data_IF_983941874362
#
_entry.id   IF_983941874362
#
_cell.length_a   1.000
_cell.length_b   1.000
_cell.length_c   1.000
_cell.angle_alpha   90.00
_cell.angle_beta   90.00
_cell.angle_gamma   90.00
#
_symmetry.space_group_name_H-M   'P 1'
#
loop_
_entity.id
_entity.type
_entity.pdbx_description
1 polymer ?
#
# COMPACT_ATOMS: atom_id res chain seq x y z
N UNK A 1 -20.44 -4.48 -63.03
CA UNK A 1 -18.80 -4.87 -64.08
C UNK A 1 -18.39 -5.33 -63.17
N UNK A 2 -17.49 -6.77 -63.14
CA UNK A 2 -16.97 -7.93 -62.96
C UNK A 2 -15.25 -6.86 -62.48
N UNK A 3 -14.81 -7.44 -61.42
CA UNK A 3 -13.73 -8.25 -61.61
C UNK A 3 -12.50 -8.06 -60.46
N UNK A 4 -11.66 -8.04 -59.54
CA UNK A 4 -11.72 -9.81 -59.24
C UNK A 4 -10.54 -10.01 -58.10
N UNK A 5 -11.01 -10.51 -56.74
CA UNK A 5 -10.45 -11.10 -55.76
C UNK A 5 -9.24 -11.71 -56.14
N UNK A 6 -8.17 -12.33 -55.52
CA UNK A 6 -8.17 -12.88 -53.97
C UNK A 6 -7.07 -12.80 -52.90
N UNK A 7 -6.93 -12.83 -51.85
CA UNK A 7 -7.17 -13.45 -50.61
C UNK A 7 -5.65 -15.16 -50.50
N UNK A 8 -5.31 -14.30 -48.92
CA UNK A 8 -4.74 -15.32 -48.56
C UNK A 8 -3.80 -16.51 -48.84
N UNK A 9 -2.51 -17.04 -47.89
CA UNK A 9 -2.59 -17.54 -47.16
C UNK A 9 -2.18 -17.23 -46.07
N UNK A 10 -2.87 -17.96 -45.26
CA UNK A 10 -1.97 -18.38 -42.73
C UNK A 10 -1.09 -19.83 -43.36
N UNK A 11 0.10 -20.19 -42.33
CA UNK A 11 0.75 -20.96 -42.19
C UNK A 11 1.25 -21.15 -41.05
N UNK A 12 0.31 -22.20 -40.04
CA UNK A 12 1.09 -22.62 -38.82
C UNK A 12 1.85 -23.99 -38.74
N UNK A 13 3.16 -23.66 -38.40
CA UNK A 13 4.01 -25.17 -38.00
C UNK A 13 3.91 -24.68 -36.88
N UNK A 14 3.28 -25.92 -35.94
CA UNK A 14 3.80 -27.27 -35.71
C UNK A 14 4.81 -27.53 -34.47
N UNK A 15 5.27 -28.25 -33.48
CA UNK A 15 6.09 -28.44 -32.65
C UNK A 15 6.45 -30.25 -33.13
N UNK A 16 7.34 -30.26 -32.82
CA UNK A 16 7.93 -31.86 -32.92
C UNK A 16 8.60 -31.95 -31.89
N UNK A 17 8.58 -32.85 -30.81
CA UNK A 17 9.37 -33.91 -30.34
C UNK A 17 10.12 -34.66 -30.94
N UNK A 18 11.10 -34.76 -30.20
CA UNK A 18 12.29 -35.81 -30.74
C UNK A 18 12.77 -36.55 -29.59
N UNK A 19 12.30 -37.66 -28.80
CA UNK A 19 13.34 -38.04 -27.97
C UNK A 19 14.40 -39.38 -28.71
N UNK A 20 15.68 -39.11 -28.10
CA UNK A 20 16.58 -40.38 -28.13
C UNK A 20 17.63 -40.56 -27.52
N UNK A 21 17.54 -41.83 -27.30
CA UNK A 21 18.24 -42.62 -26.13
C UNK A 21 19.35 -42.22 -26.27
N UNK A 22 19.99 -42.70 -24.35
CA UNK A 22 21.12 -42.98 -23.49
C UNK A 22 22.03 -43.75 -23.90
N UNK A 23 23.14 -43.55 -23.58
CA UNK A 23 24.56 -44.70 -23.09
C UNK A 23 24.94 -44.46 -21.56
N UNK A 24 25.37 -45.86 -20.74
CA UNK A 24 25.51 -45.50 -19.60
C UNK A 24 26.57 -45.43 -18.60
N UNK A 25 26.67 -45.43 -17.55
CA UNK A 25 27.24 -45.01 -16.58
C UNK A 25 28.48 -44.90 -16.47
N UNK A 26 29.92 -44.69 -15.49
CA UNK A 26 30.28 -45.65 -14.08
C UNK A 26 29.62 -44.92 -12.77
N UNK A 27 29.62 -45.82 -11.90
CA UNK A 27 28.96 -45.56 -10.38
C UNK A 27 30.44 -45.23 -9.56
N UNK A 28 30.05 -43.80 -8.87
CA UNK A 28 30.95 -43.68 -7.51
C UNK A 28 30.26 -43.49 -6.36
N UNK A 29 29.87 -44.63 -5.89
CA UNK A 29 29.28 -44.59 -4.18
C UNK A 29 30.37 -43.60 -3.33
N UNK A 30 30.24 -42.50 -2.81
CA UNK A 30 31.04 -41.99 -1.80
C UNK A 30 29.56 -41.98 -1.06
N UNK A 31 29.99 -42.10 0.61
CA UNK A 31 29.05 -41.96 1.91
C UNK A 31 29.52 -40.76 2.44
N UNK A 32 28.75 -39.36 2.35
CA UNK A 32 28.73 -38.14 2.88
C UNK A 32 28.19 -38.55 4.28
N UNK A 33 29.10 -38.94 5.15
CA UNK A 33 28.22 -39.32 6.50
C UNK A 33 28.35 -38.11 7.22
N UNK A 34 26.96 -36.78 6.92
CA UNK A 34 26.92 -36.55 7.80
C UNK A 34 26.65 -36.26 9.53
N UNK A 35 27.34 -36.29 9.82
CA UNK A 35 27.82 -36.42 11.81
C UNK A 35 26.79 -35.84 12.11
N UNK A 36 25.43 -36.22 12.85
CA UNK A 36 24.49 -35.63 14.04
C UNK A 36 25.60 -35.00 14.56
N UNK A 37 25.36 -33.54 14.89
CA UNK A 37 25.99 -32.76 16.29
C UNK A 37 24.65 -32.82 16.60
N UNK A 38 24.04 -33.50 17.46
CA UNK A 38 23.00 -33.14 18.55
C UNK A 38 23.78 -31.79 19.41
N UNK A 39 23.57 -30.95 18.84
CA UNK A 39 23.83 -29.84 19.98
C UNK A 39 22.74 -29.20 20.65
N UNK A 40 22.72 -30.23 22.00
CA UNK A 40 21.58 -29.50 22.96
C UNK A 40 22.45 -28.59 23.64
N UNK A 41 21.43 -27.35 22.99
CA UNK A 41 21.65 -25.70 22.98
C UNK A 41 20.12 -25.85 23.84
N UNK A 42 19.51 -26.25 24.78
CA UNK A 42 18.82 -25.57 26.14
C UNK A 42 19.64 -24.08 26.76
N UNK A 43 19.58 -23.55 25.24
CA UNK A 43 19.31 -21.87 25.39
C UNK A 43 18.18 -21.84 26.55
N UNK A 44 18.72 -21.18 27.43
CA UNK A 44 17.03 -21.09 28.31
C UNK A 44 16.61 -20.52 27.47
N UNK A 45 15.29 -20.55 27.55
CA UNK A 45 14.17 -20.03 26.53
C UNK A 45 13.38 -18.91 27.31
N UNK A 46 14.29 -17.96 27.32
CA UNK A 46 13.38 -16.15 27.72
C UNK A 46 12.73 -16.14 27.10
N UNK A 47 12.00 -15.80 27.16
CA UNK A 47 10.60 -15.08 26.13
C UNK A 47 11.39 -13.60 25.40
N UNK A 48 11.49 -13.90 24.60
CA UNK A 48 12.30 -12.49 24.01
C UNK A 48 11.02 -11.74 23.41
N UNK A 49 11.51 -10.77 24.05
CA UNK A 49 10.39 -9.24 23.83
C UNK A 49 10.22 -9.51 22.59
N UNK A 50 8.59 -9.46 21.60
CA UNK A 50 8.09 -9.12 20.75
C UNK A 50 8.76 -7.90 20.47
N UNK A 51 9.31 -7.13 19.48
CA UNK A 51 9.66 -5.76 19.12
C UNK A 51 8.01 -5.25 18.59
N UNK A 52 8.40 -3.88 18.89
CA UNK A 52 6.74 -2.84 18.63
C UNK A 52 7.10 -2.27 16.74
N UNK A 53 5.94 -2.27 16.39
CA UNK A 53 5.77 -2.08 14.94
C UNK A 53 5.10 -0.77 14.82
N UNK A 54 5.88 0.54 13.75
CA UNK A 54 5.29 1.35 13.32
C UNK A 54 4.74 1.39 11.81
N UNK A 55 3.43 1.65 11.98
CA UNK A 55 3.11 1.49 10.61
C UNK A 55 2.88 2.89 9.86
N UNK A 56 3.73 2.94 8.87
CA UNK A 56 2.90 4.39 8.00
C UNK A 56 1.50 4.04 7.48
N UNK A 57 0.77 5.10 7.10
CA UNK A 57 -0.81 4.56 6.80
C UNK A 57 -0.84 4.96 5.66
N UNK A 58 -1.04 5.87 5.27
CA UNK A 58 -1.30 5.80 3.60
C UNK A 58 -0.67 5.23 2.39
N UNK A 59 -1.12 4.97 1.42
CA UNK A 59 -0.23 3.61 0.73
C UNK A 59 0.46 2.55 1.20
N UNK A 60 0.21 2.45 2.82
CA UNK A 60 1.01 1.30 3.26
C UNK A 60 -0.23 0.13 4.11
N UNK A 61 -0.90 0.88 4.90
CA UNK A 61 -2.18 0.56 5.34
C UNK A 61 -3.50 0.42 4.32
N UNK A 62 -3.45 2.23 4.01
CA UNK A 62 -4.89 2.66 3.74
C UNK A 62 -4.45 3.26 2.15
N UNK A 63 -5.31 2.92 0.89
CA UNK A 63 -4.63 3.59 -0.33
C UNK A 63 -5.05 5.49 -0.13
N UNK A 64 -4.32 5.82 -0.57
CA UNK A 64 -4.08 7.12 -0.94
C UNK A 64 -5.00 7.67 -2.08
N UNK A 65 -6.12 9.14 -1.48
CA UNK A 65 -6.56 9.29 -2.74
C UNK A 65 -6.20 10.49 -3.44
N UNK A 66 -5.17 10.74 -2.75
CA UNK A 66 -4.39 11.79 -3.56
C UNK A 66 -4.08 12.06 -4.94
N UNK A 67 -3.44 10.69 -5.40
CA UNK A 67 -3.18 10.79 -7.05
C UNK A 67 -4.36 10.60 -8.30
N UNK A 68 -5.56 10.25 -7.93
CA UNK A 68 -6.16 9.60 -8.30
C UNK A 68 -7.68 10.64 -8.00
N UNK A 69 -8.42 9.89 -6.70
CA UNK A 69 -9.42 10.63 -6.31
C UNK A 69 -9.86 12.51 -6.15
N UNK A 70 -8.81 13.33 -5.37
CA UNK A 70 -8.69 14.55 -5.36
C UNK A 70 -8.63 14.92 -7.05
N UNK A 71 -8.05 14.67 -7.78
CA UNK A 71 -7.58 15.41 -8.91
C UNK A 71 -9.49 15.25 -9.63
N UNK A 72 -9.49 14.14 -9.62
CA UNK A 72 -10.96 13.89 -10.24
C UNK A 72 -12.37 14.59 -9.78
N UNK A 73 -11.74 14.80 -8.41
CA UNK A 73 -13.06 15.33 -7.66
C UNK A 73 -13.23 17.27 -8.18
N UNK A 74 -11.81 17.62 -8.29
CA UNK A 74 -11.93 18.89 -8.82
C UNK A 74 -11.74 18.71 -10.69
N UNK A 75 -11.97 18.21 -11.35
CA UNK A 75 -12.23 18.46 -12.44
C UNK A 75 -10.35 18.55 -12.95
N UNK A 76 -9.31 18.40 -12.27
CA UNK A 76 -8.17 18.73 -12.86
C UNK A 76 -6.91 17.33 -13.21
N UNK A 77 -6.18 17.60 -14.20
CA UNK A 77 -4.90 16.97 -14.25
C UNK A 77 -4.16 16.79 -12.73
N UNK A 78 -3.57 15.99 -12.48
CA UNK A 78 -2.37 16.30 -11.10
C UNK A 78 -1.76 17.23 -11.16
N UNK A 79 -1.16 17.84 -12.76
CA UNK A 79 -0.26 18.36 -12.63
C UNK A 79 -1.05 19.69 -12.41
N UNK A 80 -2.61 19.76 -13.26
CA UNK A 80 -2.61 21.11 -13.46
C UNK A 80 -3.35 21.44 -11.11
N UNK A 81 -3.51 20.50 -10.86
CA UNK A 81 -4.09 20.54 -9.26
C UNK A 81 -2.42 21.15 -8.30
N UNK A 82 -1.84 20.32 -8.46
CA UNK A 82 -0.53 21.00 -8.09
C UNK A 82 -0.12 22.32 -8.41
N UNK A 83 -0.22 22.58 -9.67
CA UNK A 83 -0.11 24.03 -10.21
C UNK A 83 -0.83 25.09 -9.30
N UNK A 84 -2.17 24.51 -9.07
CA UNK A 84 -3.09 25.80 -8.43
C UNK A 84 -2.96 25.41 -6.76
N UNK A 85 -2.85 24.21 -6.27
CA UNK A 85 -2.69 24.17 -4.59
C UNK A 85 -2.01 25.06 -4.22
N UNK A 86 -2.28 25.80 -3.18
CA UNK A 86 -1.43 26.10 -2.17
C UNK A 86 0.11 26.06 -1.57
N UNK A 87 1.30 26.00 -1.69
CA UNK A 87 2.49 25.03 -1.56
C UNK A 87 2.26 24.64 0.00
N UNK A 88 1.79 25.29 0.76
CA UNK A 88 1.98 24.49 2.27
C UNK A 88 0.70 24.39 2.62
N UNK A 89 -0.16 24.72 2.08
CA UNK A 89 -1.93 24.81 2.99
C UNK A 89 -1.81 22.98 3.43
N UNK A 90 -1.69 21.98 2.61
CA UNK A 90 -1.78 20.53 3.14
C UNK A 90 -0.68 20.15 4.28
N UNK A 91 0.62 20.74 3.78
CA UNK A 91 1.81 20.45 5.32
C UNK A 91 1.00 21.41 5.95
N UNK A 92 0.87 22.35 6.44
CA UNK A 92 0.23 23.01 7.26
C UNK A 92 -0.72 21.84 8.19
N UNK A 93 -1.92 21.88 7.27
CA UNK A 93 -2.84 21.18 7.94
C UNK A 93 -2.59 19.70 8.17
N UNK A 94 -1.96 19.10 7.65
CA UNK A 94 -1.12 17.58 8.52
C UNK A 94 -0.13 17.78 9.55
N UNK A 95 0.25 19.00 9.66
CA UNK A 95 0.84 19.79 11.14
C UNK A 95 0.10 20.14 12.52
N UNK A 96 -1.55 19.82 11.99
CA UNK A 96 -2.23 20.61 12.75
C UNK A 96 -2.17 22.17 12.51
N UNK A 97 -1.14 22.51 11.94
CA UNK A 97 -0.93 24.27 12.43
C UNK A 97 -2.59 25.32 11.88
N UNK A 98 -3.03 24.50 10.71
CA UNK A 98 -4.47 24.98 10.45
C UNK A 98 -5.68 24.27 10.51
N UNK A 99 -6.90 24.54 10.83
CA UNK A 99 -8.11 23.85 10.79
C UNK A 99 -8.47 23.57 9.30
N UNK A 100 -10.07 22.86 9.51
CA UNK A 100 -10.75 22.84 8.06
C UNK A 100 -11.06 23.85 7.92
N UNK A 101 -11.34 25.04 8.33
CA UNK A 101 -11.93 26.20 7.90
C UNK A 101 -11.19 27.05 7.17
N UNK A 102 -9.61 27.14 7.52
CA UNK A 102 -8.58 28.02 7.26
C UNK A 102 -8.23 27.04 5.70
N UNK A 103 -7.82 25.24 5.99
CA UNK A 103 -7.99 25.13 4.92
C UNK A 103 -8.28 25.29 4.03
N UNK A 104 -10.12 25.27 3.88
CA UNK A 104 -10.76 25.86 2.65
C UNK A 104 -10.64 27.42 2.58
N UNK A 105 -9.92 28.18 3.26
CA UNK A 105 -10.27 29.46 2.56
C UNK A 105 -8.56 29.79 1.98
N UNK A 106 -7.59 28.67 2.72
CA UNK A 106 -6.08 28.25 1.69
C UNK A 106 -5.56 27.33 0.55
N UNK A 107 -6.56 26.62 0.36
CA UNK A 107 -6.49 25.22 -0.19
C UNK A 107 -5.81 26.02 -2.12
N UNK A 108 -6.33 26.50 -2.81
CA UNK A 108 -5.85 27.17 -3.61
C UNK A 108 -4.76 28.35 -3.95
N UNK A 109 -4.07 28.64 -4.55
CA UNK A 109 -3.19 29.48 -4.56
C UNK A 109 -4.03 31.12 -4.85
N UNK A 110 -4.84 30.85 -5.25
CA UNK A 110 -5.60 32.09 -5.79
C UNK A 110 -6.98 32.36 -4.88
N UNK A 111 -6.92 31.89 -3.98
CA UNK A 111 -7.91 32.05 -2.91
C UNK A 111 -9.47 31.42 -3.04
N UNK A 112 -9.57 30.55 -4.45
CA UNK A 112 -10.75 30.20 -4.70
C UNK A 112 -11.42 29.23 -3.65
N UNK A 113 -13.24 29.52 -3.62
CA UNK A 113 -13.41 28.42 -2.62
C UNK A 113 -13.88 27.27 -3.54
N UNK A 114 -14.14 26.37 -2.65
CA UNK A 114 -14.40 24.84 -3.21
C UNK A 114 -15.26 24.28 -2.19
N UNK A 115 -15.58 22.81 -2.61
CA UNK A 115 -17.01 22.36 -1.82
C UNK A 115 -15.67 21.32 -0.92
N UNK A 116 -15.58 21.63 0.30
CA UNK A 116 -14.87 20.97 1.45
C UNK A 116 -15.49 19.59 1.95
N UNK A 117 -16.95 20.07 2.07
CA UNK A 117 -17.29 18.77 2.61
C UNK A 117 -18.11 18.07 1.21
N UNK A 118 -18.25 18.31 0.16
CA UNK A 118 -18.07 16.72 -1.03
C UNK A 118 -16.44 16.18 -1.07
N UNK A 119 -15.47 17.46 -1.06
CA UNK A 119 -14.29 16.74 -0.80
C UNK A 119 -13.66 15.68 0.10
N UNK A 120 -14.31 15.86 1.36
CA UNK A 120 -14.36 14.93 2.70
C UNK A 120 -14.92 13.93 2.08
N UNK A 121 -16.04 13.74 1.69
CA UNK A 121 -17.16 12.57 1.16
C UNK A 121 -15.85 12.03 0.61
N UNK A 122 -15.43 12.67 -0.84
CA UNK A 122 -14.46 11.73 -1.95
C UNK A 122 -13.21 11.21 -1.26
N UNK A 123 -12.72 11.66 -0.24
CA UNK A 123 -11.63 11.03 0.74
C UNK A 123 -12.13 9.70 1.09
N UNK A 124 -13.56 9.64 2.08
CA UNK A 124 -13.78 8.78 2.85
C UNK A 124 -14.80 7.66 1.61
N UNK A 125 -14.88 8.06 0.80
CA UNK A 125 -15.34 7.15 -0.09
C UNK A 125 -13.84 6.18 -1.10
N UNK A 126 -12.55 7.17 -0.76
CA UNK A 126 -11.52 6.16 -1.66
C UNK A 126 -10.88 5.41 -0.51
N UNK A 127 -11.37 5.87 0.53
CA UNK A 127 -10.03 4.91 2.05
C UNK A 127 -10.59 3.71 2.07
N UNK A 128 -9.34 2.70 1.53
CA UNK A 128 -9.42 1.06 1.45
C UNK A 128 -8.53 0.97 1.99
N UNK A 129 -8.70 -0.17 2.68
CA UNK A 129 -7.07 -1.22 2.85
C UNK A 129 -6.82 -1.48 1.45
N UNK A 130 -5.03 -1.60 1.80
CA UNK A 130 -4.34 -1.87 0.76
C UNK A 130 -4.53 -3.45 0.91
N UNK A 131 -4.71 -4.24 -0.38
CA UNK A 131 -4.81 -5.93 -0.92
C UNK A 131 -4.16 -6.42 0.54
N UNK A 132 -4.60 -7.46 0.90
CA UNK A 132 -4.53 -8.43 1.76
C UNK A 132 -3.84 -7.81 3.31
N UNK A 133 -3.87 -6.36 3.18
CA UNK A 133 -3.19 -5.96 4.57
C UNK A 133 -4.13 -5.96 5.99
N UNK A 134 -4.73 -6.38 5.72
CA UNK A 134 -6.02 -6.35 7.09
C UNK A 134 -5.88 -7.91 7.50
N UNK A 135 -5.40 -8.68 6.72
CA UNK A 135 -5.23 -10.05 7.13
C UNK A 135 -3.93 -10.26 8.35
N UNK A 136 -2.38 -9.58 7.49
CA UNK A 136 -1.51 -9.12 8.28
C UNK A 136 -1.97 -8.66 9.27
N UNK A 137 -2.75 -7.48 9.99
CA UNK A 137 -2.40 -7.00 10.64
C UNK A 137 -3.36 -8.05 11.52
N UNK A 138 -4.92 -8.24 11.50
CA UNK A 138 -5.38 -9.64 12.06
C UNK A 138 -4.19 -10.26 12.57
N UNK A 139 -3.29 -11.04 11.95
CA UNK A 139 -2.01 -12.01 12.18
C UNK A 139 -1.19 -11.89 12.88
N UNK A 140 -0.82 -10.30 13.02
CA UNK A 140 0.35 -9.78 14.12
C UNK A 140 -0.41 -9.67 15.39
N UNK A 141 -1.70 -8.84 15.74
CA UNK A 141 -2.55 -9.10 16.54
C UNK A 141 -2.41 -10.10 17.58
N UNK A 142 -2.94 -11.04 16.60
CA UNK A 142 -3.23 -12.76 17.21
C UNK A 142 -1.64 -12.91 17.55
N UNK A 143 -0.93 -12.49 17.19
CA UNK A 143 0.36 -13.11 17.85
C UNK A 143 0.98 -11.94 18.78
N UNK A 144 0.61 -10.86 18.99
CA UNK A 144 0.56 -10.06 20.06
C UNK A 144 2.14 -8.98 20.22
N UNK A 145 1.75 -9.03 18.61
CA UNK A 145 2.95 -7.56 18.62
C UNK A 145 2.10 -6.14 18.84
N UNK A 146 2.63 -5.19 19.78
CA UNK A 146 2.21 -4.09 20.13
C UNK A 146 2.68 -3.42 18.53
N UNK A 147 1.32 -2.78 18.03
CA UNK A 147 1.68 -2.27 16.93
C UNK A 147 1.16 -0.34 16.92
N UNK A 148 1.53 0.47 16.31
CA UNK A 148 1.36 1.79 16.59
C UNK A 148 0.95 2.48 14.69
N UNK A 149 0.11 3.09 14.84
CA UNK A 149 -0.02 4.07 13.51
C UNK A 149 1.47 5.18 13.83
N UNK A 150 2.62 5.35 12.64
CA UNK A 150 3.19 6.51 12.58
C UNK A 150 3.30 7.29 11.46
N UNK A 151 2.14 8.25 10.90
CA UNK A 151 1.71 8.73 9.98
C UNK A 151 2.00 10.24 9.91
N UNK A 152 2.09 10.80 8.36
CA UNK A 152 2.22 12.39 8.92
C UNK A 152 0.83 12.50 7.35
N UNK A 153 -0.03 12.75 8.56
CA UNK A 153 -1.83 12.82 7.86
C UNK A 153 -2.38 13.66 8.96
N UNK A 154 -3.47 14.41 8.49
CA UNK A 154 -4.34 15.71 9.27
C UNK A 154 -5.17 15.29 10.28
N UNK A 155 -6.02 15.97 10.84
CA UNK A 155 -7.06 15.30 11.52
C UNK A 155 -8.38 14.47 11.34
N UNK A 156 -8.00 13.99 9.75
CA UNK A 156 -8.94 13.12 8.99
C UNK A 156 -8.72 11.92 9.01
N UNK A 157 -7.50 11.47 9.60
CA UNK A 157 -7.10 10.32 10.16
C UNK A 157 -8.01 9.55 11.04
N UNK A 158 -9.58 10.44 11.93
CA UNK A 158 -10.22 9.90 12.04
C UNK A 158 -11.18 9.30 11.57
N UNK A 159 -11.59 9.65 9.73
CA UNK A 159 -12.22 9.69 9.35
C UNK A 159 -12.04 8.22 9.07
N UNK A 160 -10.81 7.91 8.36
CA UNK A 160 -10.11 6.41 8.44
C UNK A 160 -10.57 5.48 9.61
N UNK A 161 -10.44 6.22 11.02
CA UNK A 161 -10.96 5.29 11.75
C UNK A 161 -12.56 4.95 11.49
N UNK A 162 -13.09 6.31 11.21
CA UNK A 162 -14.43 5.33 10.91
C UNK A 162 -15.11 4.89 10.26
N UNK A 163 -13.82 5.20 9.13
CA UNK A 163 -14.72 3.94 8.47
C UNK A 163 -13.77 2.27 8.25
N UNK A 164 -12.92 2.19 8.80
CA UNK A 164 -12.05 1.14 8.82
C UNK A 164 -11.28 0.38 10.12
N UNK A 165 -11.74 1.16 11.17
CA UNK A 165 -11.92 0.81 12.34
C UNK A 165 -10.40 0.28 12.61
N UNK A 166 -9.33 0.86 12.20
CA UNK A 166 -8.28 0.24 12.74
C UNK A 166 -7.16 0.53 13.45
N UNK A 167 -7.89 0.85 14.78
CA UNK A 167 -8.05 0.96 15.94
C UNK A 167 -7.94 -0.43 16.48
N UNK A 168 -9.07 -1.21 15.94
CA UNK A 168 -9.10 -2.82 16.36
C UNK A 168 -7.64 -3.41 16.25
N UNK A 169 -6.48 -3.05 15.59
CA UNK A 169 -4.98 -3.85 15.43
C UNK A 169 -4.29 -3.15 16.04
N UNK A 170 -4.05 -1.94 15.62
CA UNK A 170 -3.08 -0.73 16.20
C UNK A 170 -3.73 0.75 16.99
N UNK A 171 -3.05 1.33 17.42
CA UNK A 171 -3.18 2.65 18.24
C UNK A 171 -2.72 3.74 17.60
N UNK A 172 -3.82 4.81 17.36
CA UNK A 172 -3.09 5.91 16.59
C UNK A 172 -2.39 6.91 17.85
N UNK A 173 -1.06 6.19 17.65
CA UNK A 173 0.10 6.86 18.31
C UNK A 173 0.39 8.20 18.05
N UNK A 174 1.14 8.08 17.07
CA UNK A 174 2.09 9.01 16.60
C UNK A 174 1.45 9.50 15.01
N UNK A 175 0.47 10.69 15.25
CA UNK A 175 0.19 11.27 13.99
C UNK A 175 0.50 13.01 13.84
N UNK A 176 1.03 13.32 12.75
CA UNK A 176 1.62 14.72 12.99
C UNK A 176 0.84 15.94 13.45
N UNK A 177 -0.63 16.01 13.06
CA UNK A 177 -1.67 16.81 13.25
C UNK A 177 -1.20 17.03 14.61
N UNK A 178 -1.15 15.97 15.72
CA UNK A 178 -1.06 16.09 17.37
C UNK A 178 0.32 16.10 17.66
N UNK A 179 1.47 16.03 16.89
CA UNK A 179 2.61 16.32 17.61
C UNK A 179 4.02 17.26 16.66
N UNK A 180 3.58 17.72 15.96
CA UNK A 180 4.28 18.75 14.87
C UNK A 180 5.02 17.98 14.04
#
# INVERSE_FOLDING_TARGET
>A
MVSLLPRAPSLAFLAKSASSQRPPAPSMSSPFSAASVAAGSEAAAGTRKLPVLLFDVMDTLVRDPFYHHIPGFFQMSMKELLEAKHPTAWSEFEKGLIDENELAKKFFKDGRSFDLQGLKECMVRAYEYIDGVEDILCCLKKNNYEMHAFTNYPVWYQLIEDKLKLSKYLSWTFCSCRTG
#
